data_IF_336970510872
#
_entry.id   IF_336970510872
#
_cell.length_a   1.000
_cell.length_b   1.000
_cell.length_c   1.000
_cell.angle_alpha   90.00
_cell.angle_beta   90.00
_cell.angle_gamma   90.00
#
_symmetry.space_group_name_H-M   'P 1'
#
loop_
_entity.id
_entity.type
_entity.pdbx_description
1 polymer ?
#
# COMPACT_ATOMS: atom_id res chain seq x y z
N UNK A 1 2.63 17.36 -7.72
CA UNK A 1 1.24 16.89 -7.41
C UNK A 1 1.65 16.24 -5.84
N UNK A 2 0.64 16.01 -5.08
CA UNK A 2 1.02 15.52 -4.00
C UNK A 2 1.08 13.93 -4.66
N UNK A 3 1.65 12.75 -3.66
CA UNK A 3 1.64 11.53 -4.11
C UNK A 3 0.01 10.98 -4.19
N UNK A 4 0.08 10.52 -5.42
CA UNK A 4 -1.69 10.00 -5.34
C UNK A 4 -2.02 8.80 -4.30
N UNK A 5 -1.24 8.08 -3.58
CA UNK A 5 -1.51 7.23 -2.97
C UNK A 5 -0.12 7.46 -1.88
N UNK A 6 -0.52 6.56 -0.77
CA UNK A 6 0.68 6.50 0.19
C UNK A 6 1.05 4.81 0.48
N UNK A 7 1.60 3.86 0.86
CA UNK A 7 2.29 2.91 1.24
C UNK A 7 2.01 2.88 2.84
N UNK A 8 1.46 1.73 3.38
CA UNK A 8 1.10 1.84 4.72
C UNK A 8 1.26 -0.08 5.25
N UNK A 9 2.43 -0.25 5.62
CA UNK A 9 2.12 -2.20 6.11
C UNK A 9 1.08 -2.22 6.61
N UNK A 10 0.73 -3.23 6.96
CA UNK A 10 -0.62 -4.07 7.73
C UNK A 10 -0.97 -5.88 7.22
N UNK A 11 -1.28 -6.44 7.62
CA UNK A 11 -1.20 -7.65 7.88
C UNK A 11 -0.32 -8.34 6.84
N UNK A 12 1.15 -8.24 7.79
CA UNK A 12 2.08 -8.71 6.72
C UNK A 12 2.33 -8.73 5.33
N UNK A 13 1.92 -7.15 5.11
CA UNK A 13 2.04 -6.69 3.63
C UNK A 13 2.50 -5.30 4.05
N UNK A 14 2.40 -5.01 2.35
CA UNK A 14 2.32 -3.51 2.36
C UNK A 14 1.36 -3.23 1.36
N UNK A 15 0.42 -2.14 2.13
CA UNK A 15 -0.48 -1.73 1.69
C UNK A 15 -0.20 -0.22 0.70
N UNK A 16 -1.52 0.17 -0.03
CA UNK A 16 -1.68 1.42 -0.51
C UNK A 16 -3.12 1.89 -0.60
N UNK A 17 -2.85 3.03 0.21
CA UNK A 17 -4.13 3.73 0.68
C UNK A 17 -4.33 5.12 -0.44
N UNK A 18 -5.32 5.82 -0.79
CA UNK A 18 -5.53 7.06 -1.03
C UNK A 18 -5.88 7.96 0.13
N UNK A 19 -6.25 7.65 1.46
CA UNK A 19 -6.84 8.23 2.58
C UNK A 19 -5.78 9.21 3.01
N UNK A 20 -6.43 10.26 3.96
CA UNK A 20 -5.61 11.32 4.06
C UNK A 20 -4.72 11.00 4.82
N UNK A 21 -3.24 11.02 4.56
CA UNK A 21 -2.40 10.77 5.17
C UNK A 21 -2.03 11.14 6.74
N UNK A 22 -2.15 10.78 7.51
CA UNK A 22 -1.52 11.50 8.79
C UNK A 22 -0.05 12.21 8.56
N UNK A 23 -0.16 13.30 9.30
CA UNK A 23 1.79 14.44 9.27
C UNK A 23 2.40 13.67 9.71
N UNK A 24 2.73 12.60 10.81
CA UNK A 24 3.70 11.65 11.11
C UNK A 24 3.50 10.08 10.46
N UNK A 25 3.01 10.10 9.40
CA UNK A 25 2.92 8.61 9.35
C UNK A 25 1.70 8.16 10.03
N UNK A 26 1.45 6.39 9.63
CA UNK A 26 0.72 5.53 10.06
C UNK A 26 0.48 5.25 11.43
N UNK A 27 0.37 5.63 12.73
CA UNK A 27 0.43 5.15 14.04
C UNK A 27 0.27 4.11 14.13
N UNK A 28 0.71 2.86 15.09
CA UNK A 28 0.29 1.36 15.06
C UNK A 28 -0.87 1.42 15.03
N UNK A 29 -1.77 0.02 14.64
CA UNK A 29 -3.37 0.40 15.37
C UNK A 29 -4.22 1.05 14.51
N UNK A 30 -3.37 2.52 13.13
CA UNK A 30 -4.54 3.24 12.75
C UNK A 30 -5.00 2.18 11.71
N UNK A 31 -6.56 2.46 11.63
CA UNK A 31 -7.16 1.95 10.18
C UNK A 31 -7.29 2.50 9.27
N UNK A 32 -6.57 1.78 7.75
CA UNK A 32 -6.68 2.58 6.70
C UNK A 32 -7.44 1.73 5.66
N UNK A 33 -8.10 2.43 5.17
CA UNK A 33 -8.89 1.70 3.55
C UNK A 33 -8.19 1.50 2.79
N UNK A 34 -7.86 0.54 2.20
CA UNK A 34 -6.55 0.09 1.70
C UNK A 34 -7.15 -0.58 -0.04
N UNK A 35 -6.07 0.15 -1.08
CA UNK A 35 -6.82 -0.17 -2.48
C UNK A 35 -7.31 -1.63 -2.58
N UNK A 36 -6.80 -2.41 -2.35
CA UNK A 36 -7.46 -3.96 -2.00
C UNK A 36 -8.47 -3.94 -1.97
N UNK A 37 -9.16 -3.14 -1.01
CA UNK A 37 -10.65 -3.25 -0.59
C UNK A 37 -10.68 -3.44 0.61
N UNK A 38 -10.17 -3.87 1.76
CA UNK A 38 -10.09 -3.97 2.67
C UNK A 38 -9.70 -3.13 4.06
N UNK A 39 -9.80 -3.01 5.33
CA UNK A 39 -9.95 -2.08 6.02
C UNK A 39 -8.71 -2.61 7.43
N UNK A 40 -7.73 -2.01 7.29
CA UNK A 40 -6.70 -2.63 7.71
C UNK A 40 -5.86 -2.02 9.04
N UNK A 41 -6.03 -2.38 10.37
CA UNK A 41 -4.59 -1.23 11.34
C UNK A 41 -3.21 -1.45 10.53
N UNK A 42 -2.38 -0.16 11.29
CA UNK A 42 -1.45 -0.36 10.19
C UNK A 42 -0.74 -0.72 11.04
N UNK A 43 0.47 -1.56 10.73
CA UNK A 43 1.68 -1.41 11.78
C UNK A 43 3.15 -0.64 11.27
N UNK A 44 3.49 -0.15 12.76
CA UNK A 44 4.50 0.96 12.70
C UNK A 44 5.92 0.83 12.99
N UNK A 45 6.12 -0.82 12.76
CA UNK A 45 7.78 -1.23 13.23
C UNK A 45 8.53 -1.04 11.65
N UNK A 46 9.87 -0.99 12.05
CA UNK A 46 10.88 -1.12 10.86
C UNK A 46 10.70 -2.06 10.18
N UNK A 47 10.61 -3.28 10.15
CA UNK A 47 10.54 -4.18 9.65
C UNK A 47 9.28 -4.28 9.04
N UNK A 48 8.11 -3.96 9.11
CA UNK A 48 7.00 -4.10 8.29
C UNK A 48 7.37 -2.82 7.36
N UNK A 49 8.42 -2.64 6.86
CA UNK A 49 8.42 -2.15 5.55
C UNK A 49 9.12 -2.55 4.97
N UNK A 50 10.16 -3.79 5.46
CA UNK A 50 10.50 -4.98 4.32
C UNK A 50 10.10 -5.49 4.04
N UNK A 51 8.15 -5.91 4.10
CA UNK A 51 6.99 -6.81 3.64
C UNK A 51 6.93 -7.14 2.73
N UNK A 52 6.65 -8.02 1.50
CA UNK A 52 6.00 -8.02 0.51
C UNK A 52 4.77 -6.54 0.40
N UNK A 53 4.86 -6.32 -0.75
CA UNK A 53 4.33 -6.01 -1.83
C UNK A 53 2.72 -6.48 -2.06
N UNK A 54 1.31 -6.01 -1.06
CA UNK A 54 0.61 -6.91 -1.46
C UNK A 54 0.07 -6.33 -3.14
N UNK A 55 -0.34 -7.09 -3.83
CA UNK A 55 -0.25 -7.41 -5.35
C UNK A 55 -1.30 -6.27 -5.90
N UNK A 56 -2.27 -7.08 -5.57
CA UNK A 56 -3.69 -6.00 -5.79
C UNK A 56 -3.36 -4.29 -5.70
N UNK A 57 -3.43 -4.11 -4.55
CA UNK A 57 -2.57 -2.66 -4.04
C UNK A 57 -1.42 -2.65 -4.88
N UNK A 58 -0.29 -3.00 -5.24
CA UNK A 58 0.88 -2.97 -6.28
C UNK A 58 0.00 -2.26 -7.87
N UNK A 59 -0.81 -3.09 -8.63
CA UNK A 59 -1.90 -2.86 -9.24
C UNK A 59 -2.47 -1.40 -9.99
N UNK A 60 -3.15 -1.16 -8.75
CA UNK A 60 -4.09 -0.33 -8.68
C UNK A 60 -3.28 1.05 -8.40
N UNK A 61 -2.12 0.96 -7.55
CA UNK A 61 -1.03 2.04 -6.90
C UNK A 61 -0.05 2.50 -8.25
N UNK A 62 0.33 1.39 -9.22
CA UNK A 62 0.45 1.29 -10.44
C UNK A 62 -0.40 2.36 -11.90
N UNK A 63 -1.67 2.11 -11.63
CA UNK A 63 -2.65 2.70 -12.25
C UNK A 63 -2.81 4.24 -12.23
N UNK A 64 -2.84 4.70 -10.98
CA UNK A 64 -2.94 5.91 -10.06
C UNK A 64 -1.74 6.56 -10.32
N UNK A 65 -0.82 6.13 -10.56
CA UNK A 65 0.73 7.14 -10.67
C UNK A 65 0.38 6.71 -12.32
N UNK A 66 -0.18 6.63 -13.52
CA UNK A 66 -0.17 6.05 -14.75
C UNK A 66 1.22 5.99 -15.13
N UNK A 67 1.51 4.84 -14.15
CA UNK A 67 2.83 3.98 -14.74
C UNK A 67 2.07 2.35 -14.56
N UNK A 68 1.71 1.67 -15.14
CA UNK A 68 0.97 0.63 -15.83
C UNK A 68 2.03 -0.58 -15.48
N UNK A 69 1.65 -1.56 -14.73
CA UNK A 69 2.24 -2.60 -14.54
C UNK A 69 2.68 -3.10 -15.87
N UNK A 70 4.09 -3.69 -15.97
CA UNK A 70 4.12 -4.73 -17.26
C UNK A 70 3.41 -5.85 -16.99
N UNK A 71 2.96 -6.80 -17.99
CA UNK A 71 2.32 -7.64 -17.64
C UNK A 71 3.07 -8.73 -16.82
N UNK A 72 2.56 -9.30 -15.81
CA UNK A 72 3.34 -10.68 -15.25
C UNK A 72 3.96 -11.54 -16.06
N UNK A 73 5.15 -11.39 -16.47
CA UNK A 73 5.83 -13.15 -17.33
C UNK A 73 5.58 -13.89 -16.83
N UNK A 74 4.64 -14.80 -17.28
CA UNK A 74 4.01 -16.18 -16.78
C UNK A 74 5.89 -17.17 -17.01
N UNK A 75 6.05 -16.85 -15.94
CA UNK A 75 6.94 -17.91 -15.66
C UNK A 75 6.68 -19.90 -16.37
N UNK A 76 7.22 -19.37 -17.34
CA UNK A 76 7.19 -20.71 -17.67
C UNK A 76 7.86 -22.16 -17.15
#
# INVERSE_FOLDING_TARGET
MPHPFHWVPADGKRHASTDPKPHKGYPAGFVVATLCGYQLAAESTTLSWFWETCPTCNDKAHALANTPMPPVASAR
#
